data_IF_967636815720
#
_entry.id   IF_967636815720
#
_cell.length_a   1.000
_cell.length_b   1.000
_cell.length_c   1.000
_cell.angle_alpha   90.00
_cell.angle_beta   90.00
_cell.angle_gamma   90.00
#
_symmetry.space_group_name_H-M   'P 1'
#
loop_
_entity.id
_entity.type
_entity.pdbx_description
1 polymer ?
#
# COMPACT_ATOMS: atom_id res chain seq x y z
N UNK A 1 31.55 5.53 19.79
CA UNK A 1 31.00 5.05 18.96
C UNK A 1 30.96 4.13 18.62
N UNK A 2 29.48 3.85 18.03
CA UNK A 2 28.98 2.00 18.57
C UNK A 2 29.48 1.77 16.60
N UNK A 3 30.62 1.41 16.62
CA UNK A 3 31.09 0.49 14.65
C UNK A 3 30.10 -0.37 14.32
N UNK A 4 29.13 -0.11 14.10
CA UNK A 4 28.16 -0.90 13.02
C UNK A 4 28.86 -2.03 12.03
N UNK A 5 28.46 -3.65 12.41
CA UNK A 5 29.03 -4.91 11.91
C UNK A 5 28.10 -5.12 10.86
N UNK A 6 28.74 -4.74 9.58
CA UNK A 6 27.95 -4.50 8.33
C UNK A 6 27.28 -5.72 7.97
N UNK A 7 28.69 -7.08 7.64
CA UNK A 7 27.69 -8.31 7.66
C UNK A 7 26.94 -8.62 8.21
N UNK A 8 26.94 -8.74 9.19
CA UNK A 8 25.41 -8.80 10.36
C UNK A 8 24.48 -7.88 9.78
N UNK A 9 24.13 -7.10 9.86
CA UNK A 9 23.26 -6.02 9.33
C UNK A 9 22.62 -6.27 7.58
N UNK A 10 23.57 -7.22 6.94
CA UNK A 10 22.88 -7.57 5.59
C UNK A 10 22.51 -8.71 5.97
N UNK A 11 22.84 -9.86 6.69
CA UNK A 11 21.99 -10.81 7.21
C UNK A 11 20.92 -10.75 7.61
N UNK A 12 20.77 -10.03 8.91
CA UNK A 12 19.28 -9.45 9.15
C UNK A 12 18.68 -8.91 8.33
N UNK A 13 18.83 -7.91 7.12
CA UNK A 13 18.45 -7.16 6.33
C UNK A 13 17.82 -8.45 5.64
N UNK A 14 18.19 -9.31 4.86
CA UNK A 14 17.97 -10.39 4.04
C UNK A 14 16.89 -11.39 4.71
N UNK A 15 17.19 -11.76 5.98
CA UNK A 15 15.81 -12.36 6.73
C UNK A 15 14.59 -11.17 6.31
N UNK A 16 15.32 -10.50 7.21
CA UNK A 16 13.45 -9.78 6.95
C UNK A 16 13.21 -9.44 5.47
N UNK A 17 14.06 -8.83 4.42
CA UNK A 17 13.15 -8.83 3.13
C UNK A 17 12.45 -10.35 2.73
N UNK A 18 13.36 -11.83 2.88
CA UNK A 18 12.84 -12.86 2.54
C UNK A 18 11.79 -13.05 2.84
N UNK A 19 11.48 -12.81 4.72
CA UNK A 19 10.05 -13.11 5.31
C UNK A 19 8.75 -12.45 5.13
N UNK A 20 9.22 -11.15 4.15
CA UNK A 20 7.94 -10.78 3.36
C UNK A 20 7.86 -10.89 1.89
N UNK A 21 6.65 -11.73 1.38
CA UNK A 21 6.32 -12.62 0.52
C UNK A 21 5.84 -10.90 -0.55
N UNK A 22 5.28 -10.55 -0.02
CA UNK A 22 4.99 -9.36 -0.34
C UNK A 22 6.19 -7.86 -1.32
N UNK A 23 7.62 -8.57 -0.84
CA UNK A 23 8.62 -7.74 -0.61
C UNK A 23 8.95 -6.19 -0.03
N UNK A 24 10.23 -5.67 0.44
CA UNK A 24 10.39 -4.82 1.38
C UNK A 24 11.23 -3.64 0.27
N UNK A 25 10.61 -2.13 0.38
CA UNK A 25 11.13 -1.09 0.02
C UNK A 25 12.60 -0.87 0.78
N UNK A 26 13.54 -0.15 -0.07
CA UNK A 26 15.01 0.19 1.10
C UNK A 26 14.91 1.29 2.11
N UNK A 27 13.74 1.83 2.18
CA UNK A 27 13.64 2.64 3.20
C UNK A 27 12.63 2.37 4.34
N UNK A 28 11.58 1.18 4.13
CA UNK A 28 10.72 0.50 4.70
C UNK A 28 12.00 -0.22 6.05
N UNK A 29 12.94 -0.67 5.38
CA UNK A 29 13.84 -1.71 5.68
C UNK A 29 14.75 -0.82 6.10
N UNK A 30 15.30 0.55 6.32
CA UNK A 30 15.66 1.43 6.87
C UNK A 30 15.04 1.02 8.27
N UNK A 31 14.25 1.70 7.96
CA UNK A 31 13.23 1.97 9.63
C UNK A 31 13.07 0.36 10.49
N UNK A 32 12.67 -0.43 9.68
CA UNK A 32 12.34 -1.28 10.19
C UNK A 32 13.95 -2.18 11.01
N UNK A 33 15.28 -1.78 10.40
CA UNK A 33 16.28 -2.30 11.11
C UNK A 33 16.58 -0.99 12.38
N UNK A 34 15.98 0.36 12.04
CA UNK A 34 16.41 1.46 12.97
C UNK A 34 15.34 0.98 13.98
N UNK A 35 14.51 0.94 14.04
CA UNK A 35 13.25 0.10 15.31
C UNK A 35 13.13 -0.91 16.15
N UNK A 36 13.84 -1.53 15.78
CA UNK A 36 15.02 -2.93 16.39
C UNK A 36 16.08 -2.90 16.85
N UNK A 37 16.71 -1.56 16.73
CA UNK A 37 17.94 -1.06 17.06
C UNK A 37 19.24 -1.62 16.72
N UNK A 38 19.32 -1.93 15.54
CA UNK A 38 20.16 -3.03 14.83
C UNK A 38 20.70 -1.82 14.04
N UNK A 39 20.59 -0.69 13.29
CA UNK A 39 21.08 0.66 13.01
C UNK A 39 20.91 1.66 13.47
N UNK A 40 21.73 3.12 13.75
CA UNK A 40 20.66 4.34 14.40
C UNK A 40 20.28 4.92 13.09
N UNK A 41 19.70 6.30 13.41
CA UNK A 41 18.64 6.58 12.74
C UNK A 41 19.44 8.20 11.72
N UNK A 42 20.61 7.95 11.02
CA UNK A 42 21.42 8.73 10.31
C UNK A 42 21.39 8.62 8.94
N UNK A 43 21.28 10.07 8.34
CA UNK A 43 21.46 10.31 6.65
C UNK A 43 22.90 9.47 6.69
N UNK A 44 23.84 9.59 7.17
CA UNK A 44 24.99 8.66 6.73
C UNK A 44 24.69 6.93 6.91
N UNK A 45 23.59 6.81 7.64
CA UNK A 45 23.94 5.53 8.07
C UNK A 45 22.91 4.79 6.69
N UNK A 46 22.17 5.30 5.99
CA UNK A 46 21.02 5.40 5.08
C UNK A 46 21.78 5.07 4.11
N UNK A 47 22.35 6.30 3.54
CA UNK A 47 23.52 6.12 2.62
C UNK A 47 24.37 5.06 1.93
N UNK A 48 24.85 4.47 3.33
CA UNK A 48 26.00 3.81 3.63
C UNK A 48 25.20 1.87 3.57
N UNK A 49 24.28 1.97 4.15
CA UNK A 49 23.08 0.76 3.72
C UNK A 49 23.02 0.63 2.35
N UNK A 50 22.24 1.43 1.82
CA UNK A 50 21.96 1.45 0.28
C UNK A 50 23.03 1.12 -0.57
N UNK A 51 24.39 1.61 -0.47
CA UNK A 51 25.28 0.89 -1.19
C UNK A 51 25.61 0.16 -0.93
N UNK A 52 25.72 -0.80 0.40
CA UNK A 52 25.74 -1.82 0.32
C UNK A 52 24.96 -2.64 -0.41
N UNK A 53 23.91 -2.50 0.03
CA UNK A 53 22.86 -3.84 -0.80
C UNK A 53 22.04 -3.41 -1.80
N UNK A 54 22.87 -2.44 -2.74
CA UNK A 54 22.97 -2.12 -4.41
C UNK A 54 24.04 -2.89 -4.69
N UNK A 55 25.30 -3.45 -3.70
CA UNK A 55 26.46 -4.09 -3.85
C UNK A 55 26.42 -5.59 -4.11
N UNK A 56 25.52 -5.95 -2.64
CA UNK A 56 25.03 -7.48 -2.70
C UNK A 56 24.11 -7.86 -3.65
N UNK A 57 23.02 -7.01 -4.25
CA UNK A 57 22.03 -7.20 -5.25
C UNK A 57 22.79 -7.30 -6.39
N UNK A 58 23.81 -6.94 -6.69
CA UNK A 58 24.42 -6.59 -7.88
C UNK A 58 25.58 -7.80 -8.33
N UNK A 59 25.78 -8.39 -6.71
CA UNK A 59 26.64 -9.90 -7.16
C UNK A 59 25.14 -11.58 -7.44
N UNK A 60 24.47 -10.70 -7.07
CA UNK A 60 22.91 -11.82 -7.05
C UNK A 60 22.74 -12.52 -5.50
N UNK A 61 24.12 -11.88 -4.49
CA UNK A 61 24.31 -11.99 -3.07
C UNK A 61 22.34 -11.64 -2.32
N UNK A 62 21.85 -10.89 -2.44
CA UNK A 62 20.85 -10.54 -1.91
C UNK A 62 19.21 -10.35 -2.68
N UNK A 63 18.14 -10.98 -2.03
CA UNK A 63 16.90 -10.31 -2.36
C UNK A 63 17.01 -9.07 -3.15
N UNK A 64 15.72 -8.77 -4.22
CA UNK A 64 15.50 -7.62 -4.71
C UNK A 64 14.56 -7.12 -3.70
N UNK A 65 14.34 -5.43 -3.81
CA UNK A 65 14.06 -4.69 -3.03
C UNK A 65 12.93 -4.11 -4.35
N UNK A 66 11.68 -4.05 -3.69
CA UNK A 66 10.67 -3.22 -4.23
C UNK A 66 11.18 -1.92 -4.46
N UNK A 67 10.85 -1.27 -6.16
CA UNK A 67 10.76 0.25 -5.62
C UNK A 67 9.37 0.38 -6.56
N UNK A 68 8.42 1.04 -5.98
CA UNK A 68 7.13 1.50 -6.43
C UNK A 68 7.08 2.89 -7.45
N UNK A 69 8.21 3.35 -7.67
CA UNK A 69 7.79 4.48 -8.29
C UNK A 69 8.32 4.25 -10.09
N UNK A 70 9.25 3.69 -10.04
CA UNK A 70 10.17 3.69 -11.63
C UNK A 70 9.36 1.94 -12.06
N UNK A 71 8.00 2.05 -13.23
CA UNK A 71 7.75 0.74 -14.03
C UNK A 71 8.31 1.03 -15.45
N UNK A 72 8.35 0.07 -16.03
CA UNK A 72 8.90 0.29 -17.56
C UNK A 72 7.10 0.32 -17.95
N UNK A 73 6.75 1.15 -18.59
CA UNK A 73 5.66 0.97 -19.19
C UNK A 73 5.80 0.11 -20.46
N UNK A 74 5.45 -1.22 -20.19
CA UNK A 74 5.06 -1.66 -21.79
C UNK A 74 3.34 -1.67 -22.01
N UNK A 75 2.71 -0.91 -23.24
CA UNK A 75 1.56 -1.53 -23.92
C UNK A 75 1.14 -2.46 -23.94
N UNK A 76 -0.43 -2.79 -23.79
CA UNK A 76 -0.78 -4.38 -23.57
C UNK A 76 -0.90 -4.60 -25.43
N UNK A 77 -0.27 -6.11 -25.79
CA UNK A 77 -0.04 -6.14 -27.23
C UNK A 77 -0.72 -7.77 -26.89
N UNK A 78 -1.37 -8.28 -28.16
CA UNK A 78 -1.48 -9.61 -28.10
C UNK A 78 -1.18 -10.24 -29.39
N UNK A 79 -0.46 -11.33 -29.10
CA UNK A 79 -0.94 -11.94 -31.08
C UNK A 79 -1.30 -12.52 -31.29
N UNK A 80 -2.35 -12.58 -31.34
CA UNK A 80 -3.82 -13.49 -31.54
C UNK A 80 -5.10 -12.85 -30.96
N UNK A 81 -6.60 -12.51 -31.04
CA UNK A 81 -7.82 -12.36 -30.58
C UNK A 81 -8.04 -13.70 -29.35
N UNK A 82 -7.65 -14.83 -29.76
CA UNK A 82 -7.60 -15.82 -29.12
C UNK A 82 -6.53 -15.29 -27.42
N UNK A 83 -5.38 -14.86 -27.84
CA UNK A 83 -4.81 -14.76 -26.24
C UNK A 83 -5.45 -13.42 -25.57
N UNK A 84 -5.50 -12.80 -26.56
CA UNK A 84 -6.62 -11.34 -25.78
C UNK A 84 -7.86 -12.08 -24.73
N UNK A 85 -8.66 -12.55 -25.28
CA UNK A 85 -9.61 -13.58 -25.49
C UNK A 85 -9.61 -13.95 -23.86
N UNK A 86 -8.33 -15.17 -24.23
CA UNK A 86 -7.76 -16.04 -22.81
C UNK A 86 -7.24 -14.70 -21.55
N UNK A 87 -6.67 -13.80 -21.79
CA UNK A 87 -6.52 -12.74 -20.85
C UNK A 87 -7.41 -12.43 -20.17
N UNK A 88 -8.07 -11.69 -20.91
CA UNK A 88 -9.44 -11.27 -20.51
C UNK A 88 -10.61 -12.10 -19.72
N UNK A 89 -10.37 -13.36 -19.26
CA UNK A 89 -11.06 -14.01 -19.08
C UNK A 89 -9.91 -14.17 -17.43
N UNK A 90 -8.76 -14.43 -17.55
CA UNK A 90 -7.78 -14.27 -16.71
C UNK A 90 -7.83 -13.11 -15.77
N UNK A 91 -8.08 -12.11 -16.12
CA UNK A 91 -8.23 -10.60 -15.49
C UNK A 91 -9.42 -10.06 -15.68
N UNK A 92 -10.57 -11.05 -15.86
CA UNK A 92 -11.69 -10.87 -15.20
C UNK A 92 -12.40 -10.96 -13.56
N UNK A 93 -12.97 -9.97 -13.42
CA UNK A 93 -13.32 -9.71 -11.78
C UNK A 93 -14.45 -8.42 -12.10
N UNK A 94 -15.12 -9.16 -10.80
CA UNK A 94 -16.25 -8.50 -10.58
C UNK A 94 -16.16 -7.20 -9.68
N UNK A 95 -16.74 -6.38 -9.34
CA UNK A 95 -17.19 -5.42 -8.22
C UNK A 95 -17.00 -6.83 -6.82
N UNK A 96 -16.03 -6.26 -6.48
CA UNK A 96 -15.71 -6.96 -5.08
C UNK A 96 -16.73 -6.52 -3.70
N UNK A 97 -17.14 -4.76 -3.90
CA UNK A 97 -17.55 -4.12 -3.19
C UNK A 97 -19.30 -4.36 -3.90
N UNK A 98 -19.51 -5.23 -4.62
CA UNK A 98 -21.45 -4.99 -4.59
C UNK A 98 -21.66 -5.42 -3.64
N UNK A 99 -23.29 -4.95 -3.75
CA UNK A 99 -23.73 -5.04 -2.20
C UNK A 99 -23.47 -4.48 -0.75
N UNK A 100 -22.23 -4.45 -0.83
CA UNK A 100 -21.72 -3.79 0.79
C UNK A 100 -22.26 -2.81 1.39
N UNK A 101 -22.35 -2.36 2.30
CA UNK A 101 -23.57 -1.55 3.65
C UNK A 101 -22.79 -0.20 2.75
N UNK A 102 -21.42 -0.33 3.01
CA UNK A 102 -20.45 0.84 2.66
C UNK A 102 -19.26 0.96 2.09
N UNK A 103 -18.68 1.96 1.47
CA UNK A 103 -17.59 2.14 0.63
C UNK A 103 -16.61 2.48 1.16
N UNK A 104 -16.10 0.87 1.60
CA UNK A 104 -14.39 1.56 1.96
C UNK A 104 -13.17 2.00 1.34
N UNK A 105 -12.55 2.91 1.90
CA UNK A 105 -11.43 3.58 1.31
C UNK A 105 -10.15 3.00 1.98
N UNK A 106 -9.15 3.13 1.44
CA UNK A 106 -7.62 2.98 2.37
C UNK A 106 -6.63 4.14 2.07
N UNK A 107 -6.92 5.11 2.60
CA UNK A 107 -5.41 6.23 2.79
C UNK A 107 -4.33 5.96 3.16
N UNK A 108 -3.41 6.42 2.52
CA UNK A 108 -1.72 6.71 2.87
C UNK A 108 -1.20 7.89 2.69
N UNK A 109 -0.48 8.36 3.46
CA UNK A 109 0.39 9.90 3.51
C UNK A 109 1.26 9.29 2.43
N UNK A 110 1.97 8.39 2.62
CA UNK A 110 3.18 7.68 1.88
C UNK A 110 2.95 7.07 0.91
N UNK A 111 3.54 7.03 -0.27
CA UNK A 111 3.52 6.00 -1.82
C UNK A 111 4.45 4.77 -1.05
N UNK A 112 5.58 4.70 -0.11
CA UNK A 112 6.16 3.73 0.08
C UNK A 112 5.21 2.38 0.99
N UNK A 113 4.27 2.63 1.06
CA UNK A 113 3.53 1.43 1.83
C UNK A 113 2.08 1.07 0.93
N UNK A 114 2.17 1.93 -0.71
CA UNK A 114 1.12 1.57 -1.32
C UNK A 114 1.09 0.21 -1.90
N UNK A 115 2.03 -0.25 -2.53
CA UNK A 115 2.17 -1.12 -3.00
C UNK A 115 1.48 -2.78 -2.04
N UNK A 116 2.11 -2.91 -0.71
CA UNK A 116 1.63 -3.19 0.45
C UNK A 116 0.11 -3.37 0.84
N UNK A 117 -0.27 -2.17 0.91
CA UNK A 117 -1.71 -1.81 1.19
C UNK A 117 -2.35 -2.36 -0.27
N UNK A 118 -2.41 -1.86 -1.19
CA UNK A 118 -3.00 -2.08 -2.12
C UNK A 118 -3.00 -4.19 -2.64
N UNK A 119 -2.00 -4.56 -1.82
CA UNK A 119 -2.18 -5.82 -2.11
C UNK A 119 -2.70 -6.99 -0.98
N UNK A 120 -2.97 -5.97 0.33
CA UNK A 120 -3.94 -6.34 0.86
C UNK A 120 -5.51 -6.53 0.70
N UNK A 121 -5.35 -5.23 0.07
CA UNK A 121 -6.83 -4.45 -0.27
C UNK A 121 -7.70 -5.05 -1.77
N UNK A 122 -6.64 -5.73 -2.29
CA UNK A 122 -7.03 -6.33 -3.61
C UNK A 122 -8.25 -6.85 -3.66
N UNK A 123 -7.77 -8.27 -2.41
CA UNK A 123 -8.89 -9.11 -2.61
C UNK A 123 -10.27 -9.13 -2.27
N UNK A 124 -10.31 -7.61 -1.83
CA UNK A 124 -11.59 -7.30 -0.80
C UNK A 124 -12.61 -5.99 -2.35
N UNK A 125 -11.13 -5.86 -3.10
CA UNK A 125 -12.12 -4.78 -4.46
C UNK A 125 -11.95 -3.34 -3.65
N UNK A 126 -11.10 -3.15 -2.46
CA UNK A 126 -10.88 -1.96 -1.27
C UNK A 126 -9.69 -0.96 -2.16
N UNK A 127 -9.91 0.27 -2.68
CA UNK A 127 -9.51 1.09 -3.64
C UNK A 127 -8.42 1.55 -2.57
N UNK A 128 -7.17 2.03 -2.76
CA UNK A 128 -6.07 2.99 -1.94
C UNK A 128 -5.95 3.95 -3.02
N UNK A 129 -5.69 5.49 -1.38
CA UNK A 129 -5.51 6.62 -1.96
C UNK A 129 -4.47 7.20 -1.62
N UNK A 130 -3.60 7.26 -2.04
CA UNK A 130 -2.35 7.84 -1.15
C UNK A 130 -2.65 9.71 -1.41
N UNK A 131 -1.72 10.27 -0.98
CA UNK A 131 -1.73 11.72 -0.41
C UNK A 131 -0.41 12.57 -1.02
N UNK A 132 0.38 11.68 -1.00
CA UNK A 132 1.98 12.22 -1.22
C UNK A 132 2.01 13.75 -0.52
N UNK A 133 2.07 14.22 0.80
CA UNK A 133 1.56 15.64 1.11
C UNK A 133 -0.04 15.98 1.01
N UNK A 134 0.42 17.15 0.80
CA UNK A 134 -0.59 18.02 0.23
C UNK A 134 -0.93 17.31 -1.44
N UNK A 135 -2.07 16.73 -1.15
CA UNK A 135 -2.59 16.20 -2.72
C UNK A 135 -3.25 17.53 -3.67
N UNK A 136 -3.22 17.55 -4.66
CA UNK A 136 -3.21 18.39 -5.22
C UNK A 136 -4.67 18.25 -5.39
N UNK A 137 -5.67 19.35 -6.36
CA UNK A 137 -7.12 19.80 -5.69
C UNK A 137 -7.65 18.80 -6.96
N UNK A 138 -7.44 18.66 -8.34
CA UNK A 138 -7.54 17.72 -9.33
C UNK A 138 -7.69 16.29 -8.73
N UNK A 139 -6.68 15.35 -7.92
CA UNK A 139 -7.06 14.37 -7.06
C UNK A 139 -7.68 14.18 -5.86
N UNK A 140 -8.34 15.24 -5.36
CA UNK A 140 -9.13 15.63 -4.56
C UNK A 140 -10.64 15.61 -5.12
N UNK A 141 -10.81 15.93 -5.94
CA UNK A 141 -12.16 16.40 -6.86
C UNK A 141 -12.54 15.11 -7.61
N UNK A 142 -11.38 14.10 -8.15
CA UNK A 142 -11.15 12.77 -8.58
C UNK A 142 -12.13 11.90 -7.29
N UNK A 143 -11.16 11.39 -6.70
CA UNK A 143 -11.73 10.99 -5.26
C UNK A 143 -12.61 11.59 -5.06
N UNK A 144 -13.70 12.83 -4.37
CA UNK A 144 -15.01 13.28 -4.22
C UNK A 144 -15.61 12.61 -5.13
N UNK A 145 -15.38 12.65 -6.45
CA UNK A 145 -16.54 12.18 -7.36
C UNK A 145 -16.61 10.96 -7.26
N UNK A 146 -15.90 9.87 -7.21
CA UNK A 146 -16.11 8.85 -7.18
C UNK A 146 -16.71 8.40 -5.82
N UNK A 147 -16.05 8.86 -4.79
CA UNK A 147 -17.24 8.69 -3.77
C UNK A 147 -18.55 9.08 -3.92
N UNK A 148 -19.20 10.48 -4.60
CA UNK A 148 -20.19 10.84 -4.51
C UNK A 148 -21.26 9.81 -5.76
N UNK A 149 -20.55 9.44 -6.79
CA UNK A 149 -21.29 8.57 -7.57
C UNK A 149 -21.36 7.41 -7.01
N UNK A 150 -20.90 6.98 -6.26
CA UNK A 150 -20.85 5.42 -5.63
C UNK A 150 -22.33 5.37 -4.94
N UNK A 151 -22.20 6.80 -3.74
CA UNK A 151 -23.46 7.25 -3.17
C UNK A 151 -23.60 6.18 -2.18
N UNK A 152 -23.09 5.20 -1.26
CA UNK A 152 -23.13 4.41 -0.58
C UNK A 152 -21.95 5.20 1.02
N UNK A 153 -22.90 5.29 2.20
CA UNK A 153 -21.86 5.73 3.10
C UNK A 153 -20.11 5.30 2.92
N UNK A 154 -19.45 6.49 3.30
CA UNK A 154 -17.97 6.55 2.82
C UNK A 154 -17.36 6.35 4.10
N UNK A 155 -16.33 5.40 4.55
CA UNK A 155 -15.56 5.18 5.47
C UNK A 155 -13.80 5.40 4.67
N UNK A 156 -12.87 6.45 5.60
CA UNK A 156 -11.83 6.30 5.15
C UNK A 156 -10.83 5.76 6.01
N UNK A 157 -10.60 5.00 6.15
CA UNK A 157 -9.36 3.76 7.12
C UNK A 157 -8.07 4.94 6.65
N UNK A 158 -7.30 5.41 7.20
CA UNK A 158 -5.84 6.33 6.86
C UNK A 158 -4.50 5.87 7.98
N UNK A 159 -3.93 5.83 6.61
CA UNK A 159 -2.13 5.57 7.43
C UNK A 159 -1.53 6.55 7.24
N UNK A 160 -1.17 7.75 7.83
CA UNK A 160 -0.12 8.42 8.43
C UNK A 160 0.80 8.55 9.09
N UNK A 161 2.05 9.39 8.96
CA UNK A 161 2.92 9.41 10.59
C UNK A 161 2.57 10.65 11.27
N UNK A 162 2.89 9.61 12.78
CA UNK A 162 2.47 10.80 13.64
C UNK A 162 3.67 11.80 13.97
N UNK A 163 3.44 13.31 13.06
CA UNK A 163 3.80 13.98 13.93
C UNK A 163 3.39 15.45 13.18
N UNK A 164 3.44 16.71 13.45
CA UNK A 164 2.68 18.27 13.51
C UNK A 164 2.00 18.07 11.99
N UNK A 165 3.05 17.51 11.15
CA UNK A 165 2.58 17.54 9.31
C UNK A 165 1.74 16.45 8.86
N UNK A 166 1.72 15.62 9.50
CA UNK A 166 1.28 14.09 9.06
C UNK A 166 -0.15 14.31 9.39
N UNK A 167 -0.42 14.55 10.70
CA UNK A 167 -2.06 14.86 11.30
C UNK A 167 -2.41 16.54 10.31
N UNK A 168 -1.49 17.13 10.19
CA UNK A 168 -2.04 18.39 9.36
C UNK A 168 -2.57 17.84 7.61
N UNK A 169 -1.61 16.98 7.21
CA UNK A 169 -2.04 16.14 5.92
C UNK A 169 -3.20 15.77 6.13
N UNK A 170 -3.60 15.11 7.25
CA UNK A 170 -4.78 13.82 6.89
C UNK A 170 -6.02 14.85 7.13
N UNK A 171 -5.81 15.78 8.26
CA UNK A 171 -7.25 16.86 8.42
C UNK A 171 -7.26 18.02 6.69
N UNK A 172 -6.41 18.51 6.51
CA UNK A 172 -6.61 18.99 4.80
C UNK A 172 -7.34 18.21 3.64
N UNK A 173 -6.69 16.74 3.90
CA UNK A 173 -6.87 15.75 2.80
C UNK A 173 -8.71 15.64 3.33
N UNK A 174 -9.03 15.21 4.81
CA UNK A 174 -10.57 14.67 4.69
C UNK A 174 -11.41 16.38 4.84
N UNK A 175 -10.34 17.52 4.91
CA UNK A 175 -11.58 18.81 4.80
C UNK A 175 -11.93 19.14 3.29
N UNK A 176 -10.74 18.83 2.34
CA UNK A 176 -11.12 19.46 1.01
C UNK A 176 -11.81 18.03 0.15
N UNK A 177 -11.78 16.75 0.72
CA UNK A 177 -13.01 16.22 0.05
C UNK A 177 -14.17 15.94 0.66
N UNK A 178 -14.33 16.01 2.03
CA UNK A 178 -15.53 16.66 2.44
C UNK A 178 -16.74 15.62 2.33
N UNK A 179 -16.30 14.31 1.63
CA UNK A 179 -16.85 13.15 1.32
C UNK A 179 -17.09 12.15 2.30
N UNK A 180 -16.62 11.90 3.35
CA UNK A 180 -16.19 10.54 4.06
C UNK A 180 -17.43 11.11 5.10
N UNK A 181 -18.00 9.97 5.27
CA UNK A 181 -18.75 9.69 7.21
C UNK A 181 -18.05 9.30 7.81
N UNK A 182 -17.30 8.60 7.74
CA UNK A 182 -16.33 7.99 9.02
C UNK A 182 -15.08 8.15 8.40
N UNK A 183 -13.99 8.87 9.64
CA UNK A 183 -12.26 8.52 9.32
C UNK A 183 -11.92 7.86 10.44
N UNK A 184 -10.87 7.19 9.88
CA UNK A 184 -10.51 6.09 11.05
C UNK A 184 -9.19 6.47 10.94
N UNK A 185 -8.59 6.79 11.69
CA UNK A 185 -6.73 6.92 11.45
C UNK A 185 -6.05 5.63 12.13
N UNK A 186 -5.53 4.60 11.17
CA UNK A 186 -5.34 3.25 12.01
C UNK A 186 -3.74 3.11 12.04
N UNK A 187 -3.39 3.84 11.27
CA UNK A 187 -1.80 3.44 12.07
C UNK A 187 -1.02 5.55 11.19
N UNK A 188 0.12 5.84 11.76
CA UNK A 188 0.92 5.51 13.58
C UNK A 188 -0.63 6.81 14.59
N UNK A 189 -1.46 5.78 15.54
CA UNK A 189 -2.36 6.78 16.45
C UNK A 189 -1.29 7.02 17.34
N UNK A 190 -1.52 7.91 18.44
CA UNK A 190 -1.12 8.16 19.95
C UNK A 190 -0.36 7.20 20.37
N UNK A 191 -1.65 6.48 20.78
CA UNK A 191 -1.15 5.16 21.39
C UNK A 191 -0.20 4.45 20.95
N UNK A 192 -0.02 4.09 19.82
CA UNK A 192 0.86 3.38 18.79
C UNK A 192 2.59 4.32 19.37
N UNK A 193 2.43 5.70 19.48
CA UNK A 193 3.50 6.53 19.05
C UNK A 193 4.30 5.91 20.46
N UNK A 194 2.94 6.31 21.50
CA UNK A 194 3.66 5.62 22.65
C UNK A 194 5.14 4.24 22.64
N UNK A 195 4.67 3.22 22.25
CA UNK A 195 5.15 2.41 22.38
C UNK A 195 6.20 2.13 21.25
N UNK A 196 6.62 3.22 20.39
CA UNK A 196 7.44 3.06 19.31
C UNK A 196 8.67 4.32 19.55
N UNK A 197 9.86 3.76 19.27
CA UNK A 197 10.98 4.48 19.05
C UNK A 197 10.80 6.25 18.44
N UNK A 198 10.99 7.27 19.05
CA UNK A 198 10.92 8.36 18.32
C UNK A 198 12.01 8.92 17.09
N UNK A 199 11.63 9.43 16.12
CA UNK A 199 13.09 9.73 15.47
C UNK A 199 12.80 10.92 15.78
N UNK A 200 14.02 11.55 15.57
CA UNK A 200 14.21 13.30 15.48
C UNK A 200 13.42 13.57 14.18
N UNK A 201 12.43 14.80 14.03
CA UNK A 201 12.05 15.66 13.41
C UNK A 201 12.78 16.50 12.34
N UNK A 202 12.06 16.99 10.99
CA UNK A 202 12.92 17.98 10.88
C UNK A 202 12.69 19.39 11.33
N UNK A 203 14.48 20.32 11.15
CA UNK A 203 13.86 21.11 12.34
C UNK A 203 13.03 22.20 11.65
N UNK A 204 12.73 23.04 12.21
CA UNK A 204 11.57 24.71 11.94
C UNK A 204 10.13 24.11 11.31
N UNK A 205 9.35 22.71 11.42
CA UNK A 205 8.15 22.57 11.36
C UNK A 205 7.24 23.71 11.68
N UNK A 206 6.62 25.03 10.90
CA UNK A 206 5.85 25.69 12.00
C UNK A 206 4.75 25.34 12.90
N UNK A 207 4.32 23.92 12.05
CA UNK A 207 3.15 23.25 12.93
C UNK A 207 3.59 22.66 14.28
N UNK A 208 4.80 22.33 14.63
CA UNK A 208 5.35 21.62 15.72
C UNK A 208 5.18 22.44 16.98
N UNK A 209 5.40 23.50 17.15
CA UNK A 209 5.08 24.32 18.61
C UNK A 209 3.59 23.95 19.24
N UNK A 210 2.38 24.05 18.24
CA UNK A 210 1.15 23.70 18.47
C UNK A 210 0.98 21.61 18.57
N UNK A 211 1.45 21.24 17.76
CA UNK A 211 1.35 19.95 18.58
C UNK A 211 2.04 19.68 19.82
N UNK A 212 3.56 20.18 19.89
CA UNK A 212 3.60 19.66 21.18
C UNK A 212 3.19 19.96 22.10
N UNK A 213 2.41 21.61 22.16
CA UNK A 213 1.70 21.42 23.53
C UNK A 213 0.58 20.64 23.40
N UNK A 214 -0.41 20.64 22.28
CA UNK A 214 -1.15 19.17 22.75
C UNK A 214 -1.24 17.91 22.95
N UNK A 215 -0.25 17.22 22.52
CA UNK A 215 0.55 16.23 22.96
C UNK A 215 1.30 16.33 24.47
N UNK A 216 1.61 17.02 24.73
CA UNK A 216 2.67 17.57 26.16
C UNK A 216 4.35 16.77 25.44
N UNK A 217 4.93 17.14 24.63
CA UNK A 217 6.22 16.53 23.51
C UNK A 217 7.24 18.28 23.67
N UNK A 218 8.38 17.96 23.82
CA UNK A 218 9.05 19.37 23.95
C UNK A 218 9.16 19.92 22.78
N UNK A 219 8.33 21.48 22.91
CA UNK A 219 8.46 22.25 21.89
C UNK A 219 9.64 23.08 21.50
N UNK A 220 10.87 22.34 21.89
CA UNK A 220 12.42 22.50 21.21
C UNK A 220 13.34 21.79 20.85
N UNK A 221 12.53 20.39 20.55
CA UNK A 221 12.83 19.40 20.11
C UNK A 221 11.54 18.30 19.38
N UNK A 222 11.89 18.74 17.91
CA UNK A 222 10.91 18.13 17.02
C UNK A 222 10.96 16.80 17.19
N UNK A 223 9.79 16.06 17.28
CA UNK A 223 9.65 14.86 16.71
C UNK A 223 9.02 14.13 15.74
N UNK A 224 9.49 12.98 15.50
CA UNK A 224 8.27 11.79 14.44
C UNK A 224 8.07 10.18 14.85
N UNK A 225 6.95 9.74 13.96
CA UNK A 225 7.30 8.47 14.40
C UNK A 225 6.46 8.28 13.20
N UNK A 226 6.81 7.24 12.17
CA UNK A 226 6.73 6.97 10.87
C UNK A 226 5.84 5.86 10.83
N UNK A 227 4.88 5.67 9.63
CA UNK A 227 4.19 4.34 9.54
C UNK A 227 5.30 2.87 9.66
N UNK A 228 6.45 3.71 8.50
CA UNK A 228 7.24 2.65 8.19
C UNK A 228 8.22 1.64 10.19
N UNK A 229 8.00 2.37 10.57
CA UNK A 229 8.66 1.71 11.79
C UNK A 229 7.33 0.73 12.45
N UNK A 230 6.57 0.80 11.78
CA UNK A 230 5.54 -0.50 12.57
C UNK A 230 5.53 -1.43 12.09
N UNK A 231 6.00 -2.81 12.09
CA UNK A 231 5.78 -4.14 11.80
C UNK A 231 4.66 -4.26 10.08
N UNK A 232 5.16 -4.58 9.12
CA UNK A 232 4.05 -4.88 7.89
C UNK A 232 2.96 -5.55 8.51
N UNK A 233 3.42 -6.76 9.40
CA UNK A 233 2.51 -7.71 9.67
C UNK A 233 1.15 -7.12 10.40
N UNK A 234 1.90 -6.23 11.49
CA UNK A 234 0.89 -5.56 12.07
C UNK A 234 -0.19 -4.39 11.50
N UNK A 235 0.52 -3.70 10.46
CA UNK A 235 0.11 -2.70 9.74
C UNK A 235 -0.69 -3.30 8.81
N UNK A 236 -0.84 -4.64 8.02
CA UNK A 236 -1.44 -5.50 7.63
C UNK A 236 -2.61 -5.66 8.23
N UNK A 237 -3.09 -6.14 9.90
CA UNK A 237 -3.92 -6.84 10.54
C UNK A 237 -4.79 -5.38 10.55
N UNK A 238 -4.07 -3.99 11.08
CA UNK A 238 -4.50 -3.00 11.84
C UNK A 238 -5.79 -2.07 9.94
N UNK A 239 -5.36 -2.83 8.84
CA UNK A 239 -6.18 -2.44 7.90
C UNK A 239 -6.76 -3.31 6.89
N UNK A 240 -6.63 -4.52 7.43
CA UNK A 240 -7.72 -5.81 7.43
C UNK A 240 -8.45 -5.63 8.49
N UNK A 241 -8.62 -5.19 9.62
CA UNK A 241 -9.86 -5.06 10.71
C UNK A 241 -10.25 -4.17 10.21
N UNK A 242 -10.13 -2.92 9.83
CA UNK A 242 -10.58 -1.68 9.33
C UNK A 242 -12.18 -2.07 8.16
N UNK A 243 -11.12 -2.97 7.67
CA UNK A 243 -12.21 -2.67 6.40
C UNK A 243 -12.92 -4.41 6.60
N UNK A 244 -13.05 -5.42 7.34
CA UNK A 244 -13.89 -5.91 8.27
C UNK A 244 -14.73 -5.76 9.19
N UNK A 245 -14.74 -4.51 9.89
CA UNK A 245 -15.37 -3.31 11.12
C UNK A 245 -16.41 -3.00 9.98
N UNK A 246 -16.52 -2.87 8.63
CA UNK A 246 -16.80 -2.11 7.43
C UNK A 246 -17.34 -2.92 6.33
N UNK A 247 -17.24 -4.42 6.65
CA UNK A 247 -17.98 -4.93 5.48
C UNK A 247 -18.44 -5.87 5.77
N UNK A 248 -19.32 -6.28 4.88
CA UNK A 248 -19.89 -7.81 4.92
C UNK A 248 -19.24 -9.34 4.70
N UNK A 249 -18.88 -9.65 4.97
CA UNK A 249 -18.15 -11.03 4.34
C UNK A 249 -18.76 -11.79 3.65
N UNK A 250 -19.95 -12.21 3.95
CA UNK A 250 -21.10 -13.17 3.24
C UNK A 250 -21.57 -12.27 1.95
N UNK A 251 -21.83 -11.38 1.89
CA UNK A 251 -21.73 -10.60 0.45
C UNK A 251 -20.48 -10.25 -0.49
N UNK A 252 -19.00 -10.57 0.28
CA UNK A 252 -17.99 -10.20 -0.05
C UNK A 252 -17.55 -12.24 -0.67
N UNK A 253 -18.46 -13.07 -0.22
CA UNK A 253 -18.37 -14.57 -0.29
C UNK A 253 -19.22 -14.99 -1.82
N UNK A 254 -20.72 -14.11 -1.75
CA UNK A 254 -21.70 -14.47 -3.21
C UNK A 254 -21.28 -13.74 -3.93
N UNK A 255 -20.25 -12.88 -4.40
CA UNK A 255 -19.86 -12.05 -5.25
C UNK A 255 -18.62 -12.75 -5.98
N UNK A 256 -17.71 -13.33 -4.96
CA UNK A 256 -16.55 -13.70 -5.47
C UNK A 256 -17.28 -15.71 -5.96
N UNK A 257 -18.30 -16.27 -5.12
CA UNK A 257 -18.77 -17.24 -5.76
C UNK A 257 -19.67 -17.12 -7.36
N UNK A 258 -19.93 -15.67 -7.96
CA UNK A 258 -20.87 -15.08 -8.92
C UNK A 258 -19.51 -14.99 -9.75
N UNK A 259 -18.40 -14.22 -9.20
CA UNK A 259 -17.37 -14.52 -10.36
C UNK A 259 -16.66 -15.49 -10.52
N UNK A 260 -16.79 -16.53 -9.60
CA UNK A 260 -16.00 -17.99 -10.41
C UNK A 260 -17.21 -18.49 -11.10
N UNK A 261 -18.59 -18.88 -11.26
CA UNK A 261 -18.89 -19.25 -12.28
C UNK A 261 -18.84 -18.56 -13.05
N UNK A 262 -18.96 -17.11 -13.71
CA UNK A 262 -18.55 -16.55 -14.49
C UNK A 262 -17.69 -16.34 -15.25
N UNK A 263 -16.66 -16.67 -14.34
CA UNK A 263 -15.47 -16.88 -15.08
C UNK A 263 -15.37 -18.64 -15.83
N UNK A 264 -15.82 -19.24 -15.50
CA UNK A 264 -15.94 -20.75 -16.00
C UNK A 264 -16.70 -20.63 -16.99
N UNK A 265 -17.72 -19.89 -17.12
CA UNK A 265 -18.81 -19.66 -18.20
C UNK A 265 -17.74 -18.83 -19.50
N UNK A 266 -17.39 -17.69 -19.16
CA UNK A 266 -16.20 -16.54 -20.11
C UNK A 266 -15.21 -17.84 -20.56
N UNK A 267 -14.83 -18.41 -19.76
CA UNK A 267 -13.56 -19.97 -20.40
C UNK A 267 -14.45 -20.79 -21.66
N UNK A 268 -15.01 -21.16 -20.85
CA UNK A 268 -16.41 -22.13 -21.95
C UNK A 268 -16.86 -21.25 -23.08
N UNK A 269 -16.92 -20.17 -23.17
CA UNK A 269 -17.03 -19.03 -24.20
C UNK A 269 -15.90 -19.29 -24.82
N UNK A 270 -14.76 -18.82 -24.42
CA UNK A 270 -13.05 -19.08 -25.12
C UNK A 270 -12.70 -19.97 -25.74
N UNK A 271 -13.21 -21.19 -25.14
CA UNK A 271 -12.65 -22.49 -25.93
C UNK A 271 -14.00 -22.52 -27.12
N UNK A 272 -15.20 -22.44 -27.13
CA UNK A 272 -15.82 -22.63 -28.46
C UNK A 272 -15.25 -21.26 -29.61
N UNK A 273 -15.19 -20.29 -29.13
CA UNK A 273 -14.53 -19.04 -30.16
C UNK A 273 -12.95 -19.96 -30.39
N UNK A 274 -11.88 -20.78 -29.93
CA UNK A 274 -10.89 -21.66 -30.10
C UNK A 274 -10.78 -22.38 -31.44
N UNK A 275 -12.45 -23.02 -31.42
CA UNK A 275 -13.29 -24.00 -31.79
C UNK A 275 -12.93 -23.60 -33.15
N UNK A 276 -13.74 -22.55 -33.70
CA UNK A 276 -14.73 -21.89 -34.48
C UNK A 276 -12.93 -21.05 -35.25
N UNK A 277 -12.05 -20.46 -34.39
CA UNK A 277 -11.39 -20.18 -35.83
C UNK A 277 -10.43 -21.28 -35.70
N UNK A 278 -10.02 -22.47 -35.77
CA UNK A 278 -9.13 -23.21 -35.55
C UNK A 278 -9.25 -23.50 -37.24
N UNK A 279 -8.31 -23.18 -37.99
CA UNK A 279 -7.55 -23.58 -39.42
C UNK A 279 -8.74 -25.41 -39.96
N UNK A 280 -9.48 -25.28 -40.54
CA UNK A 280 -9.98 -26.60 -41.39
C UNK A 280 -8.55 -27.29 -41.80
N UNK A 281 -7.97 -28.70 -41.06
CA UNK A 281 -6.67 -29.03 -41.39
C UNK A 281 -7.37 -29.84 -42.84
N UNK A 282 -6.62 -28.91 -44.14
CA UNK A 282 -6.92 -29.68 -45.55
C UNK A 282 -7.85 -30.77 -45.29
N UNK A 283 -9.09 -30.89 -45.85
CA UNK A 283 -9.58 -31.65 -46.35
C UNK A 283 -9.09 -31.91 -47.79
N UNK A 284 -7.46 -32.35 -47.95
CA UNK A 284 -7.20 -32.80 -49.15
C UNK A 284 -7.70 -34.38 -49.03
N UNK A 285 -8.70 -34.73 -50.08
CA UNK A 285 -8.77 -35.72 -50.79
C UNK A 285 -7.93 -35.75 -51.62
#
# INVERSE_FOLDING_TARGET
>A
MYRIHWPEVIEQARDIVTRYEYGVTLRQLYYILFSRGIIPHSAPTYRRLSARLAEARRRGDFPPLIDTVRQVHVPPSYTSPTELLTAAVATYRRDHTEGQPTQVWVGAEKDTVRAAIAQWTHDHGIPVIICRGYGSQSYVDDVRGRVEHDGRPAVLAYVGDWDASGLDIQRDWTTRTHCWDTVERLAVTHDQAAHLPAATAKPGDPRWPKFATRYGYNPTHPIQWEVEALDPDQLRQLVLDAIHRHTNPQQLDRVLDRERTERTELAAFVQQWREYVRPARHRHR
#
